data_IF_694090891645
#
_entry.id   IF_694090891645
#
_cell.length_a   1.000
_cell.length_b   1.000
_cell.length_c   1.000
_cell.angle_alpha   90.00
_cell.angle_beta   90.00
_cell.angle_gamma   90.00
#
_symmetry.space_group_name_H-M   'P 1'
#
loop_
_entity.id
_entity.type
_entity.pdbx_description
1 polymer ?
#
# COMPACT_ATOMS: atom_id res chain seq x y z
N UNK A 1 -5.07 2.63 0.48
CA UNK A 1 -3.82 1.09 0.84
C UNK A 1 -2.98 1.63 0.84
N UNK A 2 -1.82 1.15 1.79
CA UNK A 2 -0.47 1.55 2.10
C UNK A 2 0.80 0.50 1.09
N UNK A 3 2.00 1.04 0.64
CA UNK A 3 2.98 0.57 0.27
C UNK A 3 3.93 0.04 1.32
N UNK A 4 4.60 -0.93 1.60
CA UNK A 4 5.82 -1.36 2.67
C UNK A 4 6.57 -2.08 2.57
N UNK A 5 8.04 -1.91 2.17
CA UNK A 5 9.37 -2.50 2.06
C UNK A 5 9.55 -3.02 3.04
N UNK A 6 10.02 -4.59 2.68
CA UNK A 6 10.97 -5.29 3.86
C UNK A 6 12.03 -5.98 3.03
N UNK A 7 13.13 -5.86 4.40
CA UNK A 7 14.42 -5.94 4.48
C UNK A 7 14.55 -7.15 4.64
N UNK A 8 14.78 -8.63 4.08
CA UNK A 8 14.62 -9.84 4.63
C UNK A 8 15.91 -10.71 4.91
N UNK A 9 16.87 -10.50 4.13
CA UNK A 9 18.07 -10.99 3.94
C UNK A 9 18.02 -12.53 3.95
N UNK A 10 18.32 -13.20 4.94
CA UNK A 10 18.23 -14.71 4.85
C UNK A 10 17.39 -15.49 5.38
N UNK A 11 16.04 -14.84 4.95
CA UNK A 11 15.14 -15.16 5.95
C UNK A 11 13.77 -15.43 4.74
N UNK A 12 14.19 -14.66 3.86
CA UNK A 12 13.27 -14.01 2.07
C UNK A 12 12.85 -15.33 1.86
N UNK A 13 13.55 -16.40 1.72
CA UNK A 13 13.26 -17.60 1.23
C UNK A 13 12.28 -18.49 2.20
N UNK A 14 12.70 -18.52 3.17
CA UNK A 14 11.44 -19.00 4.17
C UNK A 14 10.07 -18.69 4.25
N UNK A 15 10.39 -17.35 4.23
CA UNK A 15 9.07 -16.38 4.53
C UNK A 15 8.18 -16.23 3.20
N UNK A 16 9.34 -15.96 1.74
CA UNK A 16 8.20 -16.22 0.38
C UNK A 16 7.54 -18.00 0.40
N UNK A 17 8.17 -18.51 0.77
CA UNK A 17 7.62 -20.56 0.59
C UNK A 17 6.50 -20.34 1.45
N UNK A 18 6.54 -19.91 2.86
CA UNK A 18 5.52 -20.14 4.00
C UNK A 18 4.49 -18.60 3.98
N UNK A 19 4.52 -18.21 3.17
CA UNK A 19 3.37 -16.86 1.99
C UNK A 19 3.06 -16.20 3.59
N UNK A 20 4.49 -15.64 4.25
CA UNK A 20 4.22 -14.15 5.49
C UNK A 20 5.43 -13.64 5.05
N UNK A 21 4.97 -12.92 6.32
CA UNK A 21 5.94 -11.72 7.27
C UNK A 21 6.26 -11.89 8.09
N UNK A 22 7.32 -11.93 9.00
CA UNK A 22 6.87 -12.49 10.21
C UNK A 22 8.17 -11.42 11.10
N UNK A 23 8.18 -10.99 12.58
CA UNK A 23 9.23 -10.38 13.00
C UNK A 23 8.91 -10.20 14.48
N UNK A 24 10.07 -10.38 15.57
CA UNK A 24 10.06 -10.37 16.69
C UNK A 24 9.21 -8.86 17.21
N UNK A 25 8.42 -9.19 18.29
CA UNK A 25 7.91 -8.16 18.65
C UNK A 25 8.56 -6.67 19.51
N UNK A 26 10.23 -7.22 20.11
CA UNK A 26 10.68 -6.61 20.91
C UNK A 26 12.34 -7.09 19.92
N UNK A 27 13.47 -6.48 20.32
CA UNK A 27 14.98 -6.47 19.85
C UNK A 27 15.50 -7.35 20.70
N UNK A 28 16.62 -7.86 20.98
CA UNK A 28 17.58 -8.36 21.19
C UNK A 28 17.73 -8.02 22.65
N UNK A 29 17.73 -6.80 23.25
CA UNK A 29 18.21 -5.73 23.92
C UNK A 29 16.49 -5.81 24.86
N UNK A 30 15.34 -6.50 23.93
CA UNK A 30 13.70 -6.10 24.91
C UNK A 30 13.69 -4.85 24.88
N UNK A 31 14.02 -3.99 23.65
CA UNK A 31 13.93 -2.68 23.33
C UNK A 31 12.59 -3.01 22.37
N UNK A 32 12.05 -1.58 22.29
CA UNK A 32 10.86 -1.33 20.87
C UNK A 32 11.81 -1.41 19.59
N UNK A 33 11.65 -1.94 18.43
CA UNK A 33 11.86 -1.81 17.32
C UNK A 33 11.43 -1.02 15.95
N UNK A 34 11.28 -0.03 15.71
CA UNK A 34 10.30 0.87 14.74
C UNK A 34 10.28 -0.09 13.46
N UNK A 35 10.93 -1.09 12.78
CA UNK A 35 10.60 -2.18 11.76
C UNK A 35 9.30 -2.90 12.45
N UNK A 36 9.68 -3.03 13.56
CA UNK A 36 8.86 -4.23 13.95
C UNK A 36 7.27 -3.92 14.07
N UNK A 37 7.63 -2.62 14.95
CA UNK A 37 5.86 -1.46 15.31
C UNK A 37 5.63 -1.80 13.66
N UNK A 38 6.39 -1.19 12.81
CA UNK A 38 5.85 -1.34 11.69
C UNK A 38 4.61 -1.96 11.07
N UNK A 39 5.28 -3.39 11.53
CA UNK A 39 4.40 -4.55 11.02
C UNK A 39 2.69 -4.30 11.33
N UNK A 40 2.62 -3.88 12.22
CA UNK A 40 1.36 -3.44 13.25
C UNK A 40 0.70 -2.88 12.52
N UNK A 41 1.28 -2.14 11.70
CA UNK A 41 0.35 -1.32 10.63
C UNK A 41 -0.01 -1.68 9.74
N UNK A 42 0.17 -2.80 9.11
CA UNK A 42 -0.16 -3.75 7.69
C UNK A 42 -1.40 -4.02 7.99
N UNK A 43 -2.55 -3.63 6.45
CA UNK A 43 -3.84 -4.43 6.42
C UNK A 43 -3.89 -4.87 5.49
N UNK A 44 -4.89 -5.96 5.45
CA UNK A 44 -5.21 -6.33 4.39
C UNK A 44 -5.55 -5.95 3.20
N UNK A 45 -4.99 -6.41 1.72
CA UNK A 45 -4.91 -5.21 0.68
C UNK A 45 -3.26 -4.53 0.34
N UNK A 46 -2.51 -4.21 1.76
CA UNK A 46 -1.36 -3.20 1.56
C UNK A 46 -0.66 -4.27 0.53
N UNK A 47 0.08 -3.42 -0.19
CA UNK A 47 1.55 -4.21 -0.72
C UNK A 47 2.59 -3.82 -0.74
N UNK A 48 3.26 -4.95 -0.43
CA UNK A 48 4.82 -5.45 0.25
C UNK A 48 5.97 -5.64 -0.51
N UNK A 49 6.73 -4.22 -0.77
CA UNK A 49 7.71 -4.65 -1.69
C UNK A 49 8.98 -5.60 -0.81
N UNK A 50 9.18 -6.72 -1.57
CA UNK A 50 10.45 -7.59 -0.49
C UNK A 50 11.62 -8.01 -1.12
N UNK A 51 12.54 -7.11 -0.99
CA UNK A 51 14.36 -6.89 -0.72
C UNK A 51 15.30 -8.31 0.03
N UNK A 52 15.71 -8.85 -0.58
CA UNK A 52 17.33 -9.64 -0.28
C UNK A 52 18.34 -9.06 -0.93
N UNK A 53 19.70 -10.10 -0.40
CA UNK A 53 20.68 -9.26 -1.20
C UNK A 53 20.61 -8.34 -1.87
N UNK A 54 20.47 -7.14 -1.24
CA UNK A 54 20.47 -5.92 -2.39
C UNK A 54 19.50 -5.66 -3.69
N UNK A 55 18.77 -6.68 -4.10
CA UNK A 55 17.78 -6.57 -4.77
C UNK A 55 16.18 -6.92 -4.41
N UNK A 56 15.45 -6.03 -5.09
CA UNK A 56 14.02 -6.25 -5.22
C UNK A 56 13.71 -7.65 -6.03
N UNK A 57 13.22 -8.46 -4.89
CA UNK A 57 13.00 -9.79 -5.69
C UNK A 57 11.43 -10.42 -5.93
N UNK A 58 10.62 -10.05 -5.14
CA UNK A 58 9.09 -10.09 -4.91
C UNK A 58 8.27 -8.75 -4.68
N UNK A 59 6.69 -9.12 -5.17
CA UNK A 59 5.99 -8.08 -4.70
C UNK A 59 4.93 -8.96 -4.18
N UNK A 60 4.18 -8.53 -2.69
CA UNK A 60 2.51 -9.32 -2.47
C UNK A 60 1.85 -8.19 -2.40
N UNK A 61 1.18 -9.20 -1.72
CA UNK A 61 -0.39 -8.52 -1.11
C UNK A 61 -0.91 -9.10 0.37
N UNK A 62 -1.06 -8.43 1.10
CA UNK A 62 -1.37 -8.45 2.22
C UNK A 62 -2.67 -9.59 2.47
N UNK A 63 -2.53 -11.03 3.02
CA UNK A 63 -4.11 -11.16 3.16
C UNK A 63 -4.81 -11.34 4.29
N UNK A 64 -4.48 -10.93 5.13
CA UNK A 64 -4.79 -10.57 6.59
C UNK A 64 -3.94 -9.73 6.72
N UNK A 65 -4.98 -8.59 8.29
CA UNK A 65 -4.14 -7.63 9.01
C UNK A 65 -2.78 -8.27 9.80
N UNK A 66 -2.12 -7.30 10.38
CA UNK A 66 -1.39 -7.64 11.36
C UNK A 66 -1.86 -8.23 12.55
N UNK A 67 -1.00 -9.77 13.04
CA UNK A 67 -1.31 -10.41 14.32
C UNK A 67 -0.76 -11.10 15.06
N UNK A 68 -0.61 -11.30 16.23
CA UNK A 68 0.46 -11.99 16.91
C UNK A 68 0.60 -13.33 16.80
N UNK A 69 1.55 -13.96 16.45
CA UNK A 69 1.96 -15.07 16.09
C UNK A 69 3.58 -15.83 16.42
N UNK A 70 3.35 -16.95 16.76
CA UNK A 70 4.79 -17.30 17.49
C UNK A 70 5.95 -17.46 16.06
N UNK A 71 6.81 -17.62 16.42
CA UNK A 71 8.25 -17.45 15.92
C UNK A 71 7.86 -18.74 14.61
N UNK A 72 7.61 -18.35 13.41
CA UNK A 72 8.04 -19.97 12.50
C UNK A 72 9.14 -20.43 12.32
N UNK A 73 9.29 -22.40 12.18
CA UNK A 73 10.19 -22.48 11.96
C UNK A 73 11.19 -22.27 10.65
N UNK A 74 11.72 -21.77 11.05
CA UNK A 74 12.85 -21.00 9.84
C UNK A 74 14.53 -21.98 9.33
N UNK A 75 14.60 -22.41 8.53
CA UNK A 75 15.60 -23.42 7.88
C UNK A 75 16.68 -22.65 8.13
N UNK A 76 16.88 -21.48 7.82
CA UNK A 76 17.98 -20.57 7.23
C UNK A 76 17.84 -19.66 8.38
N UNK A 77 17.25 -19.12 9.67
CA UNK A 77 17.78 -18.40 11.16
C UNK A 77 18.33 -18.94 12.26
N UNK A 78 19.29 -18.47 12.67
CA UNK A 78 19.75 -19.01 13.82
C UNK A 78 18.73 -19.34 14.82
N UNK A 79 17.87 -20.02 14.90
CA UNK A 79 16.61 -20.61 16.15
C UNK A 79 17.16 -19.72 17.83
N UNK A 80 18.00 -19.43 18.07
CA UNK A 80 18.58 -19.15 19.29
C UNK A 80 18.52 -17.05 19.06
N UNK A 81 18.44 -16.60 18.42
CA UNK A 81 18.78 -15.08 18.08
C UNK A 81 17.33 -14.54 17.92
N UNK A 82 15.91 -15.15 18.20
CA UNK A 82 14.68 -14.23 18.29
C UNK A 82 13.62 -14.57 19.14
N UNK A 83 12.88 -14.01 19.82
CA UNK A 83 11.88 -13.93 20.84
C UNK A 83 11.05 -15.14 19.60
N UNK A 84 9.96 -15.85 20.89
CA UNK A 84 9.12 -17.18 20.27
C UNK A 84 8.15 -16.07 19.82
N UNK A 85 7.55 -15.61 20.55
CA UNK A 85 6.37 -14.06 20.23
C UNK A 85 6.99 -13.14 19.29
N UNK A 86 5.86 -13.02 18.14
CA UNK A 86 6.34 -12.19 16.94
C UNK A 86 4.54 -11.41 16.54
N UNK A 87 5.00 -10.54 15.21
CA UNK A 87 4.13 -10.23 14.71
C UNK A 87 3.70 -10.67 13.19
N UNK A 88 3.11 -11.38 12.54
CA UNK A 88 2.78 -11.83 11.44
C UNK A 88 1.91 -11.38 10.70
N UNK A 89 2.31 -11.09 9.04
CA UNK A 89 1.36 -10.53 8.17
C UNK A 89 1.20 -12.33 7.23
N UNK A 90 -0.11 -12.50 6.87
CA UNK A 90 0.05 -13.50 5.45
C UNK A 90 -0.21 -13.06 4.44
N UNK A 91 0.83 -13.20 3.37
CA UNK A 91 0.84 -12.17 2.21
C UNK A 91 1.21 -13.26 1.18
N UNK A 92 0.44 -13.18 0.14
CA UNK A 92 0.52 -13.50 -1.70
C UNK A 92 1.47 -13.13 -2.20
N UNK A 93 2.63 -14.11 -2.24
CA UNK A 93 3.88 -13.55 -3.31
C UNK A 93 3.68 -13.59 -4.89
N UNK A 94 4.48 -12.90 -5.43
CA UNK A 94 4.33 -12.78 -6.80
C UNK A 94 5.88 -12.43 -7.05
N UNK A 95 6.99 -13.10 -7.74
CA UNK A 95 7.83 -13.05 -7.92
C UNK A 95 8.51 -12.47 -8.80
N UNK A 96 9.53 -11.86 -8.92
CA UNK A 96 9.88 -10.88 -10.32
C UNK A 96 11.09 -11.72 -10.83
N UNK A 97 11.10 -12.51 -11.47
CA UNK A 97 11.73 -13.14 -12.79
C UNK A 97 13.23 -12.41 -13.13
N UNK A 98 13.40 -10.98 -13.41
CA UNK A 98 14.52 -10.25 -13.28
C UNK A 98 14.60 -9.51 -12.22
N UNK A 99 15.20 -9.67 -10.75
CA UNK A 99 15.76 -8.93 -9.52
C UNK A 99 16.17 -7.72 -9.64
N UNK A 100 15.60 -6.70 -9.23
CA UNK A 100 15.99 -5.59 -9.34
C UNK A 100 16.87 -4.84 -8.16
N UNK A 101 18.24 -4.96 -8.90
CA UNK A 101 19.35 -4.15 -7.63
C UNK A 101 19.34 -2.79 -7.69
N UNK A 102 19.04 -2.69 -5.96
CA UNK A 102 18.59 -1.65 -5.37
C UNK A 102 20.07 -0.61 -6.00
N UNK A 103 21.02 -0.49 -6.10
CA UNK A 103 22.31 0.09 -6.34
C UNK A 103 22.42 1.00 -7.42
N UNK A 104 21.40 0.58 -8.55
CA UNK A 104 21.10 0.73 -9.65
C UNK A 104 20.38 2.66 -10.08
N UNK A 105 19.55 2.26 -8.66
CA UNK A 105 18.55 3.28 -8.20
C UNK A 105 19.12 4.17 -7.23
N UNK A 106 20.24 4.37 -6.74
CA UNK A 106 20.80 4.89 -5.84
C UNK A 106 20.85 6.65 -6.10
N UNK A 107 21.06 7.05 -7.14
CA UNK A 107 20.91 8.33 -7.41
C UNK A 107 19.81 8.67 -7.64
N UNK A 108 18.57 8.29 -8.56
CA UNK A 108 17.39 8.18 -8.16
C UNK A 108 16.68 8.62 -6.66
N UNK A 109 17.10 7.59 -5.89
CA UNK A 109 16.43 7.60 -4.30
C UNK A 109 17.16 8.86 -3.82
N UNK A 110 18.27 9.53 -3.75
CA UNK A 110 18.85 10.99 -3.58
C UNK A 110 18.13 11.84 -3.69
N UNK A 111 17.88 11.88 -5.18
CA UNK A 111 17.30 13.09 -5.88
C UNK A 111 15.83 13.19 -5.29
N UNK A 112 15.11 12.11 -4.79
CA UNK A 112 13.81 12.19 -4.96
C UNK A 112 13.54 11.94 -3.34
N UNK A 113 14.53 12.19 -2.03
CA UNK A 113 14.52 11.64 -0.91
C UNK A 113 13.21 12.02 -0.16
N UNK A 114 12.63 11.06 0.14
CA UNK A 114 11.48 10.82 1.31
C UNK A 114 11.61 10.48 2.54
N UNK A 115 11.54 11.69 3.59
CA UNK A 115 11.94 11.34 4.93
C UNK A 115 10.92 9.97 5.80
N UNK A 116 10.02 10.08 5.31
CA UNK A 116 9.00 8.59 6.01
C UNK A 116 8.97 6.87 5.20
N UNK A 117 10.38 7.55 4.49
CA UNK A 117 9.96 6.20 3.11
C UNK A 117 11.24 5.39 3.58
N UNK A 118 11.66 4.11 2.29
CA UNK A 118 12.06 2.79 3.41
C UNK A 118 13.87 2.85 3.09
N UNK A 119 13.84 4.77 2.61
CA UNK A 119 15.74 4.77 2.07
C UNK A 119 16.15 5.72 2.89
N UNK A 120 17.47 6.05 3.02
CA UNK A 120 18.44 7.36 3.83
C UNK A 120 18.27 8.05 3.31
N UNK A 121 18.72 9.29 3.37
CA UNK A 121 19.26 10.55 2.38
C UNK A 121 20.34 10.35 1.47
N UNK A 122 20.87 9.50 1.71
CA UNK A 122 21.52 8.42 0.57
C UNK A 122 21.77 7.38 -0.14
N UNK A 123 20.69 7.50 -0.10
CA UNK A 123 20.08 6.28 -0.76
C UNK A 123 20.22 4.95 -0.50
N UNK A 124 20.70 4.73 0.85
CA UNK A 124 20.66 3.52 1.50
C UNK A 124 19.31 3.27 1.53
N UNK A 125 19.31 1.55 2.06
CA UNK A 125 18.16 1.06 2.53
C UNK A 125 17.93 1.46 4.31
N UNK A 126 17.10 1.69 4.83
CA UNK A 126 17.13 1.97 6.74
C UNK A 126 17.63 0.20 7.16
N UNK A 127 18.51 0.19 8.32
CA UNK A 127 18.55 -0.64 8.52
C UNK A 127 17.40 -1.23 9.65
N UNK A 128 15.96 -1.31 8.93
CA UNK A 128 15.22 -1.88 9.44
C UNK A 128 14.06 -3.14 9.08
N UNK A 129 13.54 -3.69 9.42
CA UNK A 129 12.73 -5.16 8.78
C UNK A 129 12.02 -4.50 8.21
N UNK A 130 10.99 -4.15 8.54
CA UNK A 130 9.57 -3.49 7.93
C UNK A 130 9.80 -2.05 8.00
N UNK A 131 9.36 -1.09 6.82
CA UNK A 131 9.37 0.20 6.64
C UNK A 131 7.95 0.63 5.60
N UNK A 132 7.32 1.56 5.93
CA UNK A 132 6.72 2.43 5.08
C UNK A 132 7.44 2.74 3.90
N UNK A 133 7.00 2.56 3.04
CA UNK A 133 7.34 2.86 1.59
C UNK A 133 6.79 4.39 0.68
N UNK A 134 7.23 5.10 0.58
CA UNK A 134 6.73 6.30 -0.24
C UNK A 134 6.07 5.34 -1.70
N UNK A 135 4.87 6.60 -1.92
CA UNK A 135 3.78 6.14 -3.09
C UNK A 135 4.89 6.49 -4.37
N UNK A 136 5.48 7.78 -4.12
CA UNK A 136 6.73 7.79 -5.58
C UNK A 136 7.79 6.65 -5.51
N UNK A 137 8.24 6.32 -4.26
CA UNK A 137 9.27 5.31 -4.58
C UNK A 137 8.72 3.82 -5.00
N UNK A 138 7.48 3.76 -4.67
CA UNK A 138 6.84 2.19 -4.87
C UNK A 138 6.32 2.21 -6.53
N UNK A 139 5.75 3.43 -6.96
CA UNK A 139 5.71 3.60 -8.51
C UNK A 139 6.76 3.32 -9.30
N UNK A 140 8.20 4.41 -9.04
CA UNK A 140 9.47 4.50 -9.25
C UNK A 140 10.12 2.59 -9.70
N UNK A 141 9.74 1.70 -8.43
CA UNK A 141 10.35 0.57 -8.51
C UNK A 141 9.37 -0.29 -9.47
N UNK A 142 8.10 0.08 -9.29
CA UNK A 142 7.16 -0.82 -10.02
C UNK A 142 7.54 -0.31 -11.61
N UNK A 143 7.56 0.44 -12.11
CA UNK A 143 8.34 1.05 -13.60
C UNK A 143 9.43 0.10 -13.73
N UNK A 144 10.31 0.50 -13.03
CA UNK A 144 11.55 -0.03 -13.31
C UNK A 144 11.59 -2.12 -12.95
N UNK A 145 11.34 -2.15 -12.13
CA UNK A 145 10.64 -3.33 -12.30
C UNK A 145 10.12 -4.26 -13.98
N UNK A 146 8.90 -3.44 -14.13
CA UNK A 146 8.29 -3.81 -15.38
C UNK A 146 9.08 -3.79 -16.71
N UNK A 147 10.33 -2.60 -16.78
CA UNK A 147 10.85 -2.84 -18.01
C UNK A 147 11.87 -3.96 -18.16
N UNK A 148 12.15 -4.21 -17.25
CA UNK A 148 13.30 -5.87 -17.02
C UNK A 148 12.64 -7.28 -16.99
N UNK A 149 11.57 -7.05 -16.50
CA UNK A 149 10.77 -8.49 -16.30
C UNK A 149 10.71 -9.06 -17.70
N UNK A 150 10.78 -10.27 -18.19
CA UNK A 150 10.50 -11.49 -19.24
C UNK A 150 9.12 -12.16 -19.22
N UNK A 151 8.89 -12.29 -17.94
CA UNK A 151 7.35 -12.60 -18.53
C UNK A 151 5.62 -11.82 -18.09
N UNK A 152 5.33 -12.34 -18.84
CA UNK A 152 4.04 -11.48 -19.46
C UNK A 152 3.23 -11.73 -18.32
N UNK A 153 3.01 -12.46 -17.39
CA UNK A 153 2.10 -12.42 -16.36
C UNK A 153 2.91 -11.82 -15.03
N UNK A 154 3.99 -11.93 -14.95
CA UNK A 154 4.89 -10.77 -13.97
C UNK A 154 4.88 -8.98 -14.51
N UNK A 155 4.80 -8.84 -15.57
CA UNK A 155 4.26 -7.66 -16.18
C UNK A 155 3.23 -7.14 -16.00
N UNK A 156 1.67 -8.27 -16.10
CA UNK A 156 0.63 -8.19 -16.35
C UNK A 156 0.15 -7.96 -14.37
N UNK A 157 1.06 -8.11 -13.65
CA UNK A 157 0.55 -8.28 -12.28
C UNK A 157 1.21 -7.17 -11.55
N UNK A 158 2.61 -6.94 -11.88
CA UNK A 158 2.95 -5.44 -11.34
C UNK A 158 2.25 -3.97 -12.52
N UNK A 159 1.72 -4.15 -13.55
CA UNK A 159 1.09 -3.07 -13.81
C UNK A 159 -0.37 -2.91 -13.02
N UNK A 160 -0.59 -4.03 -13.07
CA UNK A 160 -2.24 -4.27 -11.75
C UNK A 160 -1.85 -3.35 -10.50
N UNK A 161 -0.65 -3.69 -9.84
CA UNK A 161 -0.16 -2.99 -8.61
C UNK A 161 -0.52 -1.42 -8.49
N UNK A 162 0.82 -1.02 -9.76
CA UNK A 162 0.98 0.39 -9.76
C UNK A 162 -0.44 0.92 -10.38
N UNK A 163 -1.06 0.50 -11.19
CA UNK A 163 -2.81 0.88 -11.47
C UNK A 163 -3.61 1.36 -10.16
N UNK A 164 -3.61 0.16 -8.99
CA UNK A 164 -4.24 0.27 -7.57
C UNK A 164 -3.63 1.37 -7.24
N UNK A 165 -1.98 1.22 -6.60
CA UNK A 165 -1.07 2.38 -5.78
C UNK A 165 -1.60 3.87 -6.72
N UNK A 166 -1.37 4.17 -7.75
CA UNK A 166 -1.53 4.95 -8.80
C UNK A 166 -3.13 5.73 -8.20
N UNK A 167 -4.00 5.22 -8.70
CA UNK A 167 -5.09 4.75 -8.51
C UNK A 167 -5.78 5.57 -6.83
N UNK A 168 -5.39 5.04 -5.88
CA UNK A 168 -5.08 5.45 -4.88
C UNK A 168 -4.86 6.72 -4.40
N UNK A 169 -3.09 7.23 -5.01
CA UNK A 169 -2.57 8.19 -5.12
C UNK A 169 -3.50 9.50 -5.53
N UNK A 170 -3.82 9.17 -6.85
CA UNK A 170 -4.74 9.72 -7.32
C UNK A 170 -6.29 10.34 -6.45
N UNK A 171 -6.97 9.24 -5.63
CA UNK A 171 -8.04 9.21 -5.10
C UNK A 171 -8.80 10.45 -4.95
N UNK A 172 -10.14 10.89 -5.59
CA UNK A 172 -10.29 12.47 -4.58
C UNK A 172 -11.07 12.04 -3.47
N UNK A 173 -11.38 11.16 -3.35
CA UNK A 173 -12.11 10.74 -2.10
C UNK A 173 -10.80 10.32 -0.93
N UNK A 174 -11.09 11.19 0.24
CA UNK A 174 -10.54 10.66 1.37
C UNK A 174 -11.04 9.61 2.08
N UNK A 175 -10.12 8.89 2.57
CA UNK A 175 -10.56 7.26 2.96
C UNK A 175 -11.81 6.85 4.04
N UNK A 176 -11.45 8.13 5.09
CA UNK A 176 -13.10 8.37 5.96
C UNK A 176 -13.48 9.26 5.28
N UNK A 177 -14.15 9.85 4.28
CA UNK A 177 -15.01 9.82 3.84
C UNK A 177 -15.83 9.33 2.56
N UNK A 178 -15.46 8.31 1.94
CA UNK A 178 -15.60 7.20 1.19
C UNK A 178 -16.20 6.17 1.95
N UNK A 179 -15.63 5.80 3.12
CA UNK A 179 -16.52 5.16 3.97
C UNK A 179 -17.70 5.94 4.56
N UNK A 180 -17.49 6.74 5.25
CA UNK A 180 -19.04 7.62 5.69
C UNK A 180 -20.28 7.77 4.75
N UNK A 181 -19.82 7.84 3.55
CA UNK A 181 -20.27 7.72 2.19
C UNK A 181 -20.81 6.09 1.81
N UNK A 182 -20.21 5.08 1.68
CA UNK A 182 -20.50 4.06 1.72
C UNK A 182 -21.68 3.51 2.70
N UNK A 183 -20.90 4.14 4.08
CA UNK A 183 -22.15 3.41 5.24
C UNK A 183 -23.45 4.38 4.81
N UNK A 184 -23.61 5.53 4.55
CA UNK A 184 -25.27 5.90 4.19
C UNK A 184 -25.83 5.73 3.59
N UNK A 185 -25.22 5.14 2.71
CA UNK A 185 -25.64 4.07 1.52
C UNK A 185 -26.37 2.99 1.61
N UNK A 186 -25.35 2.19 2.53
CA UNK A 186 -25.98 0.97 3.09
C UNK A 186 -26.67 0.60 4.34
N UNK A 187 -27.30 2.42 4.79
CA UNK A 187 -28.38 2.22 6.33
C UNK A 187 -29.19 2.82 5.46
N UNK A 188 -29.31 3.48 4.71
CA UNK A 188 -30.59 4.79 3.92
C UNK A 188 -31.38 3.55 3.14
N UNK A 189 -32.59 3.64 3.78
CA UNK A 189 -33.89 2.75 2.64
C UNK A 189 -33.80 3.29 1.30
N UNK A 190 -34.30 2.24 0.93
CA UNK A 190 -34.78 2.57 -0.79
C UNK A 190 -35.81 4.05 -1.41
N UNK A 191 -35.51 4.69 -0.31
CA UNK A 191 -36.14 6.45 -0.62
C UNK A 191 -35.24 7.18 -1.21
N UNK A 192 -34.87 7.43 -2.58
CA UNK A 192 -33.86 8.61 -2.65
C UNK A 192 -34.59 9.71 -2.63
N UNK A 193 -33.70 10.58 -1.91
CA UNK A 193 -34.40 11.87 -1.77
C UNK A 193 -34.24 12.45 -3.36
N UNK A 194 -34.98 13.55 -3.37
CA UNK A 194 -35.30 14.55 -4.50
C UNK A 194 -34.23 15.53 -4.53
N UNK A 195 -33.40 16.13 -5.47
CA UNK A 195 -32.64 17.23 -5.21
C UNK A 195 -33.20 18.29 -5.60
N UNK A 196 -33.40 19.39 -4.63
CA UNK A 196 -34.25 20.92 -4.82
C UNK A 196 -33.29 21.49 -5.16
N UNK A 197 -31.89 21.51 -5.10
CA UNK A 197 -30.52 22.21 -5.15
C UNK A 197 -30.82 23.22 -6.72
N UNK A 198 -30.14 24.59 -6.43
CA UNK A 198 -29.08 24.83 -7.29
C UNK A 198 -27.71 24.40 -7.95
N UNK A 199 -27.85 23.93 -9.00
CA UNK A 199 -26.73 23.56 -9.87
C UNK A 199 -25.27 24.70 -9.10
N UNK A 200 -24.51 24.54 -9.02
CA UNK A 200 -23.10 25.38 -8.82
C UNK A 200 -22.33 24.83 -9.07
N UNK A 201 -20.65 25.73 -8.98
CA UNK A 201 -19.28 25.14 -9.42
C UNK A 201 -19.13 24.30 -7.94
N UNK A 202 -18.57 23.25 -8.39
CA UNK A 202 -17.86 22.40 -7.66
C UNK A 202 -16.42 23.10 -6.55
N UNK A 203 -16.67 23.11 -5.23
CA UNK A 203 -16.02 23.82 -4.73
C UNK A 203 -14.57 22.93 -4.42
N UNK A 204 -13.94 23.33 -4.33
CA UNK A 204 -12.10 22.96 -3.92
C UNK A 204 -11.76 23.37 -2.58
N UNK A 205 -11.57 21.84 -1.78
CA UNK A 205 -11.13 22.18 -0.71
C UNK A 205 -9.32 21.70 -0.43
N UNK A 206 -9.27 21.72 0.31
CA UNK A 206 -6.88 21.18 0.59
C UNK A 206 -7.66 20.31 1.71
N UNK A 207 -6.57 19.32 1.11
CA UNK A 207 -6.64 17.98 2.38
C UNK A 207 -4.76 18.69 2.69
N UNK A 208 -5.23 18.88 4.53
CA UNK A 208 -4.04 19.41 5.44
C UNK A 208 -2.37 18.75 5.22
N UNK A 209 -2.90 17.44 4.39
CA UNK A 209 -1.37 16.36 4.95
C UNK A 209 -0.75 16.84 3.67
N UNK A 210 -1.20 16.74 2.04
CA UNK A 210 -0.83 16.45 1.02
C UNK A 210 -1.10 18.00 -0.31
N UNK A 211 -1.22 19.28 0.73
CA UNK A 211 -1.56 20.37 -0.71
C UNK A 211 -2.29 20.44 -1.37
N UNK A 212 -2.97 18.88 -1.55
CA UNK A 212 -4.31 18.56 -2.91
C UNK A 212 -4.92 19.51 -2.84
N UNK A 213 -5.32 20.08 -3.91
CA UNK A 213 -6.78 20.40 -4.26
C UNK A 213 -8.24 18.81 -4.67
N UNK A 214 -8.85 18.88 -3.62
CA UNK A 214 -9.87 17.90 -4.25
C UNK A 214 -11.16 18.42 -3.80
N UNK A 215 -12.52 18.00 -5.00
CA UNK A 215 -13.80 18.44 -4.73
C UNK A 215 -14.44 18.63 -3.12
N UNK A 216 -14.58 19.65 -2.15
CA UNK A 216 -15.07 19.54 -1.43
C UNK A 216 -16.65 19.05 -1.39
N UNK A 217 -16.73 17.63 -0.97
CA UNK A 217 -17.79 17.07 -0.81
C UNK A 217 -19.23 16.95 0.92
N UNK A 218 -20.49 16.99 0.58
CA UNK A 218 -21.06 16.68 1.70
C UNK A 218 -21.33 15.12 1.50
N UNK A 219 -21.03 14.51 2.33
CA UNK A 219 -21.18 13.05 2.02
C UNK A 219 -22.68 12.62 2.25
N UNK A 220 -23.54 13.31 2.53
CA UNK A 220 -25.22 12.73 2.60
C UNK A 220 -25.54 13.33 1.26
N UNK A 221 -25.49 14.42 0.56
CA UNK A 221 -25.42 14.40 -0.43
C UNK A 221 -24.90 13.72 -2.03
N UNK A 222 -23.48 13.62 -1.50
CA UNK A 222 -22.87 12.36 -2.61
C UNK A 222 -23.55 10.93 -2.30
N UNK A 223 -24.01 10.15 -1.09
CA UNK A 223 -24.76 8.82 -0.91
C UNK A 223 -25.90 9.36 -1.89
N UNK A 224 -26.84 10.25 -1.96
CA UNK A 224 -28.15 10.23 -2.04
C UNK A 224 -27.82 10.81 -3.78
N UNK A 225 -26.98 11.42 -4.56
CA UNK A 225 -26.71 11.00 -5.58
C UNK A 225 -25.96 10.17 -6.39
N UNK A 226 -25.31 9.24 -5.67
CA UNK A 226 -25.22 7.36 -5.99
C UNK A 226 -26.31 6.82 -5.80
N UNK A 227 -26.93 7.01 -5.00
CA UNK A 227 -28.14 6.03 -4.98
C UNK A 227 -29.30 6.32 -6.10
N UNK A 228 -29.42 8.00 -6.43
CA UNK A 228 -30.39 7.94 -7.78
C UNK A 228 -29.57 7.89 -9.13
N UNK A 229 -28.33 7.81 -8.80
CA UNK A 229 -27.85 7.36 -10.36
C UNK A 229 -27.76 5.73 -10.27
N UNK A 230 -27.86 4.92 -9.79
CA UNK A 230 -27.47 3.15 -9.32
C UNK A 230 -26.53 2.92 -9.77
N UNK A 231 -25.31 3.65 -9.02
CA UNK A 231 -24.06 3.72 -9.02
C UNK A 231 -23.63 3.56 -10.80
N UNK A 232 -24.33 3.99 -11.55
CA UNK A 232 -23.59 4.67 -12.79
C UNK A 232 -22.83 5.30 -13.08
N UNK A 233 -21.91 6.21 -13.33
CA UNK A 233 -20.83 7.23 -13.61
C UNK A 233 -21.53 8.60 -14.23
N UNK A 234 -22.72 8.05 -14.76
CA UNK A 234 -23.38 8.97 -16.05
C UNK A 234 -24.68 8.22 -15.64
N UNK A 235 -25.51 9.38 -14.98
CA UNK A 235 -26.79 9.74 -14.30
C UNK A 235 -27.68 10.34 -16.07
N UNK A 236 -26.77 11.33 -16.55
CA UNK A 236 -27.46 12.39 -17.38
C UNK A 236 -26.78 11.94 -18.77
N UNK A 237 -27.27 11.28 -19.97
CA UNK A 237 -26.60 10.89 -20.95
C UNK A 237 -26.36 12.27 -22.22
N UNK A 238 -26.71 13.44 -21.75
CA UNK A 238 -26.93 14.33 -22.55
C UNK A 238 -25.50 15.26 -21.85
N UNK A 239 -25.40 14.99 -20.60
CA UNK A 239 -24.07 15.86 -20.23
C UNK A 239 -22.37 15.33 -20.76
N UNK A 240 -22.27 16.04 -21.63
CA UNK A 240 -20.96 15.96 -22.27
C UNK A 240 -19.58 15.83 -21.37
N UNK A 241 -19.70 16.34 -20.37
CA UNK A 241 -18.43 16.24 -19.51
C UNK A 241 -18.78 15.23 -18.13
N UNK A 242 -17.39 14.52 -18.37
CA UNK A 242 -16.95 13.50 -16.85
C UNK A 242 -17.35 14.83 -15.08
#
# INVERSE_FOLDING_TARGET
>A
MSVFFVFQGTTYDDERKGGFVWSPQLNKRGGKNRGFTNMTYIKKEDFIVHSANQMIKSISIAQTDCYEADRPDYTTAEENLWDKQGYMVNTLYKDLDQPLKLSKHREWLIENYRPNSAFLKDGRGKQQYMCLLDEDHAIYFLEEAIKIQNSEEAVRVLKRALQDIIGEKESEYDVVEKQVIDNLVDNEADVVPEWTGEQRAQEMTTASFEERQKPKRNPKVAAAALQRAGYQCEFNPNDRIF
#
